data_IF_898789360808
#
_entry.id   IF_898789360808
#
_cell.length_a   1.000
_cell.length_b   1.000
_cell.length_c   1.000
_cell.angle_alpha   90.00
_cell.angle_beta   90.00
_cell.angle_gamma   90.00
#
_symmetry.space_group_name_H-M   'P 1'
#
loop_
_entity.id
_entity.type
_entity.pdbx_description
1 polymer ?
#
# COMPACT_ATOMS: atom_id res chain seq x y z
N UNK A 1 -0.84 -9.15 -35.54
CA UNK A 1 -0.77 -7.91 -35.04
C UNK A 1 -1.65 -8.41 -33.46
N UNK A 2 -0.98 -8.28 -32.71
CA UNK A 2 -2.15 -8.88 -31.42
C UNK A 2 -2.34 -6.81 -30.70
N UNK A 3 -3.47 -7.13 -30.73
CA UNK A 3 -4.43 -5.93 -30.13
C UNK A 3 -4.00 -5.78 -28.87
N UNK A 4 -3.29 -4.78 -28.45
CA UNK A 4 -2.73 -4.44 -27.15
C UNK A 4 -3.93 -3.64 -26.63
N UNK A 5 -5.07 -3.01 -26.81
CA UNK A 5 -5.74 -2.77 -26.05
C UNK A 5 -6.68 -3.66 -25.28
N UNK A 6 -6.54 -4.75 -25.36
CA UNK A 6 -7.04 -6.26 -24.61
C UNK A 6 -6.55 -6.15 -23.41
N UNK A 7 -4.83 -5.93 -23.01
CA UNK A 7 -3.98 -6.82 -22.37
C UNK A 7 -4.70 -6.29 -20.58
N UNK A 8 -4.71 -4.74 -20.44
CA UNK A 8 -4.82 -4.56 -18.86
C UNK A 8 -5.98 -4.47 -18.59
N UNK A 9 -6.74 -4.77 -19.17
CA UNK A 9 -8.33 -4.96 -18.82
C UNK A 9 -8.24 -6.37 -18.15
N UNK A 10 -8.08 -7.61 -19.09
CA UNK A 10 -7.83 -8.67 -18.94
C UNK A 10 -7.13 -9.23 -17.51
N UNK A 11 -5.35 -8.48 -17.35
CA UNK A 11 -4.95 -8.73 -16.87
C UNK A 11 -5.22 -7.80 -15.51
N UNK A 12 -6.45 -7.06 -14.93
CA UNK A 12 -7.16 -6.29 -14.02
C UNK A 12 -7.94 -7.66 -13.60
N UNK A 13 -8.56 -7.85 -14.46
CA UNK A 13 -9.81 -9.47 -14.41
C UNK A 13 -9.42 -10.31 -13.53
N UNK A 14 -8.27 -10.67 -14.62
CA UNK A 14 -8.01 -12.09 -13.72
C UNK A 14 -6.58 -11.58 -12.77
N UNK A 15 -6.55 -10.15 -12.06
CA UNK A 15 -6.05 -10.08 -10.72
C UNK A 15 -6.46 -10.48 -9.48
N UNK A 16 -5.90 -11.52 -8.75
CA UNK A 16 -7.02 -11.87 -7.47
C UNK A 16 -7.30 -10.87 -6.75
N UNK A 17 -8.53 -11.18 -6.57
CA UNK A 17 -9.38 -10.28 -5.76
C UNK A 17 -8.64 -9.47 -4.57
N UNK A 18 -9.35 -7.61 -4.85
CA UNK A 18 -8.67 -6.97 -3.56
C UNK A 18 -8.76 -7.92 -2.54
N UNK A 19 -7.43 -7.72 -1.55
CA UNK A 19 -7.55 -8.04 0.13
C UNK A 19 -8.56 -7.35 0.45
N UNK A 20 -9.41 -7.76 1.14
CA UNK A 20 -10.15 -7.04 2.30
C UNK A 20 -9.65 -6.58 3.78
N UNK A 21 -8.41 -5.38 3.76
CA UNK A 21 -7.90 -5.29 4.71
C UNK A 21 -8.82 -4.99 6.36
N UNK A 22 -8.82 -6.06 7.27
CA UNK A 22 -8.95 -6.52 8.64
C UNK A 22 -8.13 -5.73 9.11
N UNK A 23 -8.47 -5.61 10.63
CA UNK A 23 -7.23 -4.78 11.31
C UNK A 23 -5.68 -5.28 11.49
N UNK A 24 -6.07 -6.61 11.46
CA UNK A 24 -4.53 -7.06 11.68
C UNK A 24 -3.47 -7.08 10.25
N UNK A 25 -4.30 -7.31 9.31
CA UNK A 25 -3.65 -6.83 8.18
C UNK A 25 -3.20 -5.39 7.90
N UNK A 26 -3.83 -4.62 8.49
CA UNK A 26 -3.55 -2.97 8.32
C UNK A 26 -2.13 -2.67 9.09
N UNK A 27 -2.23 -3.45 10.32
CA UNK A 27 -0.95 -3.33 11.41
C UNK A 27 0.11 -4.17 10.72
N UNK A 28 -0.23 -5.46 10.30
CA UNK A 28 0.79 -5.89 9.64
C UNK A 28 1.68 -4.71 8.33
N UNK A 29 0.99 -4.59 7.64
CA UNK A 29 1.27 -3.73 6.44
C UNK A 29 2.03 -2.92 7.39
N UNK A 30 1.65 -1.82 8.30
CA UNK A 30 1.96 -0.87 8.77
C UNK A 30 3.93 -1.17 9.60
N UNK A 31 3.59 -2.61 10.01
CA UNK A 31 4.83 -3.30 10.44
C UNK A 31 5.99 -3.53 9.52
N UNK A 32 5.60 -4.28 8.31
CA UNK A 32 6.32 -4.50 7.17
C UNK A 32 6.68 -3.66 6.62
N UNK A 33 6.41 -2.23 6.36
CA UNK A 33 6.47 -0.12 6.01
C UNK A 33 7.39 0.36 7.21
N UNK A 34 7.51 -0.31 8.13
CA UNK A 34 8.47 0.64 9.85
C UNK A 34 7.60 1.63 9.98
N UNK A 35 6.45 1.49 9.32
CA UNK A 35 5.40 2.79 9.74
C UNK A 35 4.39 3.48 10.97
N UNK A 36 4.89 4.01 12.33
CA UNK A 36 3.47 4.25 13.27
C UNK A 36 2.40 4.71 12.55
N UNK A 37 1.59 4.74 12.94
CA UNK A 37 0.37 5.07 12.69
C UNK A 37 0.59 6.75 11.95
N UNK A 38 1.21 7.37 11.99
CA UNK A 38 1.36 8.92 11.48
C UNK A 38 1.72 8.94 10.77
N UNK A 39 2.81 8.02 10.19
CA UNK A 39 3.82 7.50 8.82
C UNK A 39 2.77 7.21 8.00
N UNK A 40 2.14 5.84 8.10
CA UNK A 40 0.69 5.90 7.33
C UNK A 40 -0.09 6.54 7.21
N UNK A 41 -0.57 7.18 7.78
CA UNK A 41 -1.90 8.28 7.48
C UNK A 41 -1.02 9.28 6.75
N UNK A 42 0.44 9.69 6.75
CA UNK A 42 0.69 10.38 5.90
C UNK A 42 0.82 9.71 4.11
N UNK A 43 1.39 8.25 4.39
CA UNK A 43 1.44 7.28 2.75
C UNK A 43 -0.29 7.05 2.52
N UNK A 44 -1.17 7.02 3.02
CA UNK A 44 -2.76 7.21 2.57
C UNK A 44 -3.05 8.50 2.65
N UNK A 45 -2.54 9.35 2.86
CA UNK A 45 -2.93 10.77 2.59
C UNK A 45 -4.25 10.65 3.24
N UNK A 46 -4.70 10.38 4.53
CA UNK A 46 -5.47 10.57 5.56
C UNK A 46 -5.15 10.94 6.70
N UNK A 47 -6.10 11.17 7.60
CA UNK A 47 -5.86 11.47 9.03
C UNK A 47 -5.60 10.23 9.66
N UNK A 48 -4.36 10.58 10.75
CA UNK A 48 -4.29 9.65 11.48
C UNK A 48 -5.49 9.08 12.78
N UNK A 49 -6.55 9.96 12.64
CA UNK A 49 -7.83 9.06 13.42
C UNK A 49 -8.48 7.99 12.43
N UNK A 50 -8.31 7.81 11.08
CA UNK A 50 -8.41 7.19 10.08
C UNK A 50 -8.38 6.09 10.31
N UNK A 51 -7.07 6.21 10.06
CA UNK A 51 -5.73 4.63 10.76
C UNK A 51 -6.19 4.37 11.84
N UNK A 52 -7.10 4.99 12.58
CA UNK A 52 -6.72 4.03 14.09
C UNK A 52 -8.24 3.49 14.00
N UNK A 53 -9.13 4.31 12.96
CA UNK A 53 -10.64 3.59 12.54
C UNK A 53 -10.24 1.95 11.78
N UNK A 54 -9.39 1.85 10.81
CA UNK A 54 -9.07 0.85 10.77
C UNK A 54 -8.37 -0.22 11.32
N UNK A 55 -7.40 0.16 12.25
CA UNK A 55 -6.64 -0.40 13.20
C UNK A 55 -7.86 -1.46 14.39
N UNK A 56 -8.56 -0.50 14.82
CA UNK A 56 -9.27 -0.90 15.81
C UNK A 56 -10.40 -1.62 15.28
N UNK A 57 -10.84 -1.70 13.71
CA UNK A 57 -11.72 -1.93 12.92
C UNK A 57 -13.36 -1.31 13.57
N UNK A 58 -13.24 -0.32 13.74
CA UNK A 58 -14.35 0.55 13.76
C UNK A 58 -14.98 1.25 12.39
N UNK A 59 -14.18 1.21 11.33
CA UNK A 59 -14.50 1.38 9.98
C UNK A 59 -13.64 0.23 9.31
N UNK A 60 -13.87 0.27 7.60
CA UNK A 60 -13.14 -0.56 6.74
C UNK A 60 -12.51 0.50 5.92
N UNK A 61 -11.17 0.36 5.39
CA UNK A 61 -10.78 0.91 4.07
C UNK A 61 -11.48 0.83 2.79
N UNK A 62 -11.71 1.95 2.17
CA UNK A 62 -12.48 2.07 0.97
C UNK A 62 -11.73 1.25 -0.24
N UNK A 63 -12.60 1.02 -1.30
CA UNK A 63 -11.90 0.17 -2.33
C UNK A 63 -10.44 0.99 -3.01
N UNK A 64 -10.62 2.30 -2.69
CA UNK A 64 -8.94 2.91 -3.35
C UNK A 64 -8.42 2.61 -2.11
N UNK A 65 -8.57 2.76 -1.25
CA UNK A 65 -7.81 2.53 0.22
C UNK A 65 -7.18 1.51 0.11
N UNK A 66 -7.93 0.04 -0.30
CA UNK A 66 -7.18 -1.25 0.19
C UNK A 66 -6.76 -1.46 -1.25
N UNK A 67 -6.55 -0.89 -2.62
CA UNK A 67 -6.00 -1.15 -3.65
C UNK A 67 -4.42 -0.37 -3.53
N UNK A 68 -4.55 0.89 -2.58
CA UNK A 68 -3.20 0.81 -2.23
C UNK A 68 -2.23 0.55 -1.34
N UNK A 69 -3.10 -0.13 -0.35
CA UNK A 69 -2.49 -1.47 0.60
C UNK A 69 -1.78 -2.32 -0.70
N UNK A 70 -2.64 -2.95 -1.06
CA UNK A 70 -2.07 -4.22 -1.93
C UNK A 70 -0.66 -3.65 -2.75
N UNK A 71 -0.99 -2.36 -3.44
CA UNK A 71 0.23 -1.90 -4.07
C UNK A 71 1.31 -2.03 -3.19
N UNK A 72 1.57 -1.14 -2.26
CA UNK A 72 2.07 -1.04 -0.43
C UNK A 72 2.52 -2.33 -0.39
N UNK A 73 1.61 -3.19 -0.15
CA UNK A 73 2.18 -4.94 0.33
C UNK A 73 2.80 -5.47 -0.82
N UNK A 74 2.82 -5.80 -1.80
CA UNK A 74 3.37 -6.22 -3.43
C UNK A 74 4.46 -5.37 -3.63
N UNK A 75 4.33 -4.12 -3.68
CA UNK A 75 5.79 -3.42 -4.41
C UNK A 75 6.10 -1.94 -2.87
N UNK A 76 6.62 -2.27 -1.85
CA UNK A 76 6.81 -1.60 -0.64
C UNK A 76 8.10 -0.36 -1.50
N UNK A 77 8.61 -0.49 -2.48
CA UNK A 77 9.82 0.36 -3.10
C UNK A 77 9.11 1.47 -3.35
N UNK A 78 7.85 1.32 -4.16
CA UNK A 78 7.08 2.81 -4.17
C UNK A 78 6.77 3.50 -3.28
N UNK A 79 7.12 3.78 -2.21
CA UNK A 79 7.22 4.19 -1.10
C UNK A 79 8.57 5.57 -1.22
N UNK A 80 9.11 4.50 -1.36
CA UNK A 80 10.65 5.74 -1.61
C UNK A 80 10.08 6.51 -2.86
N UNK A 81 10.02 6.21 -3.71
CA UNK A 81 9.34 7.08 -4.62
C UNK A 81 8.27 8.33 -4.39
N UNK A 82 7.17 7.87 -3.90
CA UNK A 82 6.50 9.01 -3.08
C UNK A 82 7.32 10.22 -2.19
N UNK A 83 8.17 9.59 -1.51
CA UNK A 83 9.14 10.24 -0.27
C UNK A 83 10.36 11.47 -1.60
N UNK A 84 10.24 11.31 -2.46
CA UNK A 84 11.28 11.81 -3.21
C UNK A 84 12.52 11.63 -3.39
N UNK A 85 12.95 10.65 -2.66
CA UNK A 85 14.11 10.17 -2.11
C UNK A 85 14.81 8.75 -3.38
N UNK A 86 15.88 9.22 -3.85
CA UNK A 86 16.79 8.32 -4.83
C UNK A 86 16.98 7.03 -3.70
N UNK A 87 16.92 5.92 -3.43
CA UNK A 87 17.48 5.29 -2.65
C UNK A 87 18.46 5.31 -2.07
N UNK A 88 18.79 5.14 -0.99
CA UNK A 88 20.18 5.07 0.06
C UNK A 88 21.49 4.75 -0.89
N UNK A 89 22.62 5.33 -1.21
CA UNK A 89 22.91 4.40 -1.89
C UNK A 89 23.76 3.41 -1.04
N UNK A 90 23.86 2.30 -1.86
CA UNK A 90 24.06 0.84 -0.78
C UNK A 90 25.99 1.37 -0.45
N UNK A 91 26.06 0.74 0.74
CA UNK A 91 27.62 0.95 1.25
C UNK A 91 27.59 0.87 2.79
N UNK A 92 27.74 -0.56 3.61
CA UNK A 92 28.71 -1.36 2.93
C UNK A 92 30.30 -0.74 3.06
N UNK A 93 30.75 0.23 3.15
CA UNK A 93 32.18 0.44 4.06
C UNK A 93 32.00 0.89 5.04
N UNK A 94 32.21 0.05 5.83
CA UNK A 94 33.02 -0.19 7.42
C UNK A 94 34.18 -1.27 7.20
#
# INVERSE_FOLDING_TARGET
MMNTENTALQMIAEAARCPDYGPDMVKALMKKLDMNEKGFALLMNVAPSTVRLWTSGAAQPCGTAKRLMQIYETGPEIVGKIAGGQPPADGRNL
#
